data_IF_206481494168
#
_entry.id   IF_206481494168
#
_cell.length_a   1.000
_cell.length_b   1.000
_cell.length_c   1.000
_cell.angle_alpha   90.00
_cell.angle_beta   90.00
_cell.angle_gamma   90.00
#
_symmetry.space_group_name_H-M   'P 1'
#
loop_
_entity.id
_entity.type
_entity.pdbx_description
1 polymer ?
#
# COMPACT_ATOMS: atom_id res chain seq x y z
N UNK A 1 60.45 9.78 -12.82
CA UNK A 1 59.43 9.58 -11.20
C UNK A 1 58.23 10.66 -11.31
N UNK A 2 58.36 11.64 -11.72
CA UNK A 2 57.05 12.70 -11.72
C UNK A 2 56.11 12.20 -12.29
N UNK A 3 56.29 11.56 -14.07
CA UNK A 3 55.34 10.92 -14.36
C UNK A 3 54.65 9.92 -13.51
N UNK A 4 55.62 8.80 -13.17
CA UNK A 4 54.89 7.83 -12.72
C UNK A 4 53.61 7.60 -11.44
N UNK A 5 54.51 8.92 -10.57
CA UNK A 5 54.07 9.62 -9.36
C UNK A 5 52.50 10.06 -9.94
N UNK A 6 52.31 10.78 -11.18
CA UNK A 6 51.51 11.33 -11.63
C UNK A 6 50.04 10.26 -11.98
N UNK A 7 50.68 9.39 -12.69
CA UNK A 7 49.74 8.50 -13.04
C UNK A 7 49.42 7.73 -11.90
N UNK A 8 49.99 7.72 -11.34
CA UNK A 8 49.47 7.17 -9.67
C UNK A 8 48.64 7.54 -9.02
N UNK A 9 48.75 8.20 -8.75
CA UNK A 9 47.49 9.84 -8.08
C UNK A 9 46.45 9.75 -8.84
N UNK A 10 46.71 9.84 -10.34
CA UNK A 10 45.02 10.14 -11.12
C UNK A 10 44.59 8.90 -10.84
N UNK A 11 45.06 7.73 -11.22
CA UNK A 11 44.29 6.15 -10.75
C UNK A 11 43.82 6.57 -9.38
N UNK A 12 44.37 6.17 -8.65
CA UNK A 12 43.90 6.35 -7.59
C UNK A 12 42.39 7.07 -7.18
N UNK A 13 42.73 8.74 -7.39
CA UNK A 13 41.30 9.35 -7.45
C UNK A 13 40.56 9.49 -8.19
N UNK A 14 40.41 8.61 -9.95
CA UNK A 14 39.92 7.91 -10.49
C UNK A 14 38.74 6.86 -10.03
N UNK A 15 39.68 6.28 -8.98
CA UNK A 15 39.14 4.82 -8.21
C UNK A 15 38.24 5.51 -7.10
N UNK A 16 38.82 6.42 -6.52
CA UNK A 16 37.90 6.92 -5.45
C UNK A 16 36.71 7.63 -5.93
N UNK A 17 37.01 8.68 -6.84
CA UNK A 17 35.48 8.63 -7.68
C UNK A 17 34.75 7.66 -8.04
N UNK A 18 34.66 6.68 -8.71
CA UNK A 18 34.30 5.83 -9.15
C UNK A 18 33.33 5.07 -7.93
N UNK A 19 34.30 4.94 -6.82
CA UNK A 19 33.84 4.00 -5.73
C UNK A 19 32.59 5.21 -4.49
N UNK A 20 33.05 6.40 -4.77
CA UNK A 20 31.83 7.67 -4.08
C UNK A 20 30.97 7.62 -5.15
N UNK A 21 30.54 7.40 -6.11
CA UNK A 21 29.31 7.73 -7.00
C UNK A 21 28.72 6.00 -6.83
N UNK A 22 29.05 5.01 -7.17
CA UNK A 22 28.46 3.74 -6.32
C UNK A 22 27.92 4.20 -5.28
N UNK A 23 28.70 4.30 -3.68
CA UNK A 23 28.22 4.88 -2.93
C UNK A 23 26.97 5.85 -2.72
N UNK A 24 26.91 6.59 -3.41
CA UNK A 24 26.03 7.83 -3.33
C UNK A 24 24.33 7.37 -4.17
N UNK A 25 25.05 6.52 -5.07
CA UNK A 25 23.51 6.04 -5.94
C UNK A 25 22.92 4.66 -4.73
N UNK A 26 23.88 3.69 -4.15
CA UNK A 26 23.24 2.89 -3.44
C UNK A 26 22.59 3.25 -2.52
N UNK A 27 22.86 4.63 -1.71
CA UNK A 27 22.20 5.07 -0.71
C UNK A 27 20.74 5.71 -1.28
N UNK A 28 20.78 6.37 -2.33
CA UNK A 28 20.05 6.96 -2.97
C UNK A 28 19.00 5.95 -3.32
N UNK A 29 19.23 4.48 -4.18
CA UNK A 29 18.38 3.69 -4.48
C UNK A 29 17.81 2.99 -2.70
N UNK A 30 18.50 2.91 -1.86
CA UNK A 30 18.15 1.93 -0.76
C UNK A 30 17.04 3.05 -0.18
N UNK A 31 17.28 4.59 0.07
CA UNK A 31 16.09 6.15 0.61
C UNK A 31 14.56 5.30 -0.14
N UNK A 32 15.07 5.39 -1.73
CA UNK A 32 13.65 5.27 -2.47
C UNK A 32 12.66 3.72 -2.08
N UNK A 33 13.44 2.46 -2.35
CA UNK A 33 13.12 0.99 -1.93
C UNK A 33 12.24 0.99 -0.44
N UNK A 34 12.75 1.81 0.12
CA UNK A 34 12.76 2.05 1.87
C UNK A 34 11.21 2.70 2.54
N UNK A 35 11.18 3.66 1.33
CA UNK A 35 9.97 4.57 0.95
C UNK A 35 8.64 3.72 0.62
N UNK A 36 9.04 3.32 -0.64
CA UNK A 36 7.99 2.85 -1.23
C UNK A 36 7.65 0.87 -0.48
N UNK A 37 8.18 0.65 0.55
CA UNK A 37 8.22 -0.23 1.36
C UNK A 37 7.13 0.13 2.92
N UNK A 38 7.82 1.17 2.96
CA UNK A 38 6.90 1.86 4.35
C UNK A 38 5.55 2.43 3.67
N UNK A 39 5.45 2.93 2.50
CA UNK A 39 3.89 3.67 2.21
C UNK A 39 3.38 2.43 1.90
N UNK A 40 3.74 1.03 1.25
CA UNK A 40 2.83 -0.21 1.55
C UNK A 40 2.49 -0.76 2.74
N UNK A 41 2.71 -0.84 3.63
CA UNK A 41 2.60 -1.16 4.83
C UNK A 41 2.10 0.01 5.48
N UNK A 42 1.75 1.08 4.98
CA UNK A 42 0.64 1.46 5.70
C UNK A 42 -0.52 1.44 5.16
N UNK A 43 -0.76 1.52 3.69
CA UNK A 43 -1.78 1.03 3.03
C UNK A 43 -2.09 0.08 3.92
N UNK A 44 -1.37 -1.37 4.00
CA UNK A 44 -1.59 -2.57 4.42
C UNK A 44 -2.39 -2.26 6.00
N UNK A 45 -2.07 -2.40 6.35
CA UNK A 45 -2.06 -1.39 8.00
C UNK A 45 -3.81 -0.93 8.46
N UNK A 46 -3.83 -0.01 7.02
CA UNK A 46 -5.32 0.70 7.27
C UNK A 46 -6.28 -0.08 6.39
N UNK A 47 -5.81 -1.03 5.05
CA UNK A 47 -6.92 -1.89 5.05
C UNK A 47 -7.57 -2.99 5.48
N UNK A 48 -6.13 -3.81 7.26
CA UNK A 48 -6.53 -4.43 8.10
C UNK A 48 -7.45 -3.91 9.06
N UNK A 49 -7.33 -2.35 9.50
CA UNK A 49 -7.95 -1.05 10.19
C UNK A 49 -9.78 -1.24 9.80
N UNK A 50 -9.93 -1.10 8.26
CA UNK A 50 -11.08 -1.33 7.42
C UNK A 50 -12.12 -2.36 8.07
N UNK A 51 -11.13 -3.76 8.12
CA UNK A 51 -11.91 -4.75 8.33
C UNK A 51 -12.18 -4.85 9.64
N UNK A 52 -11.30 -4.51 10.48
CA UNK A 52 -11.49 -4.54 12.10
C UNK A 52 -13.02 -3.20 11.99
N UNK A 53 -12.98 -1.83 11.45
CA UNK A 53 -13.64 -1.42 12.01
C UNK A 53 -15.03 -1.72 11.07
N UNK A 54 -15.01 -2.15 9.98
CA UNK A 54 -17.03 -3.57 9.52
C UNK A 54 -17.16 -3.90 9.97
N UNK A 55 -16.29 -4.89 11.15
CA UNK A 55 -16.81 -6.12 11.78
C UNK A 55 -18.71 -5.41 12.99
N UNK A 56 -18.60 -4.59 13.27
CA UNK A 56 -19.20 -4.16 13.80
C UNK A 56 -20.34 -3.54 13.21
N UNK A 57 -20.46 -2.55 12.07
CA UNK A 57 -21.33 -2.67 11.09
C UNK A 57 -21.97 -3.63 10.64
N UNK A 58 -21.34 -4.45 10.42
CA UNK A 58 -22.30 -5.95 9.63
C UNK A 58 -22.82 -6.68 10.93
N UNK A 59 -21.93 -6.84 11.83
CA UNK A 59 -22.84 -7.48 12.99
C UNK A 59 -23.82 -6.63 13.34
N UNK A 60 -24.37 -5.58 13.34
CA UNK A 60 -25.23 -4.58 13.83
C UNK A 60 -26.61 -5.00 12.60
N UNK A 61 -26.31 -4.79 11.10
CA UNK A 61 -26.74 -4.98 10.05
C UNK A 61 -27.28 -6.16 9.60
N UNK A 62 -26.44 -7.13 10.08
CA UNK A 62 -27.08 -8.38 10.27
C UNK A 62 -28.47 -8.92 11.01
N UNK A 63 -28.09 -8.40 12.19
CA UNK A 63 -29.01 -8.91 13.45
C UNK A 63 -30.29 -8.28 12.80
N UNK A 64 -30.59 -6.89 11.89
CA UNK A 64 -31.64 -6.48 11.12
C UNK A 64 -32.33 -7.07 9.92
N UNK A 65 -30.79 -7.54 8.97
CA UNK A 65 -30.81 -8.00 7.31
C UNK A 65 -31.29 -9.18 7.34
N UNK A 66 -32.05 -9.80 8.50
CA UNK A 66 -31.96 -11.14 8.43
C UNK A 66 -32.53 -12.25 7.30
N UNK A 67 -33.23 -11.34 6.33
CA UNK A 67 -33.52 -11.86 4.92
C UNK A 67 -32.93 -12.07 4.13
N UNK A 68 -31.55 -11.25 4.47
CA UNK A 68 -30.41 -11.38 3.21
C UNK A 68 -29.08 -11.53 3.78
N UNK A 69 -29.19 -13.52 4.00
CA UNK A 69 -27.39 -14.37 4.10
C UNK A 69 -26.93 -13.88 3.09
N UNK A 70 -26.79 -13.98 2.02
CA UNK A 70 -25.56 -13.99 0.71
C UNK A 70 -24.99 -12.68 1.19
N UNK A 71 -25.04 -11.85 1.71
CA UNK A 71 -24.34 -10.44 1.70
C UNK A 71 -23.75 -10.39 2.73
N UNK A 72 -24.22 -11.46 4.10
CA UNK A 72 -22.92 -11.74 5.10
C UNK A 72 -22.32 -12.93 4.89
N UNK A 73 -22.77 -13.97 4.26
CA UNK A 73 -21.57 -14.74 3.54
C UNK A 73 -20.80 -14.18 2.30
N UNK A 74 -20.90 -13.63 1.95
CA UNK A 74 -19.96 -12.77 0.72
C UNK A 74 -18.90 -12.27 1.94
N UNK A 75 -19.04 -11.36 2.88
CA UNK A 75 -18.22 -10.51 4.17
C UNK A 75 -17.36 -11.66 4.72
N UNK A 76 -17.84 -12.30 4.92
CA UNK A 76 -17.14 -13.76 6.13
C UNK A 76 -15.92 -14.59 4.48
N UNK A 77 -15.99 -14.57 3.39
CA UNK A 77 -15.43 -15.07 2.58
C UNK A 77 -13.92 -13.86 2.36
N UNK A 78 -14.56 -12.61 1.97
CA UNK A 78 -13.96 -11.51 1.61
C UNK A 78 -12.86 -11.58 3.17
N UNK A 79 -13.39 -11.39 4.27
CA UNK A 79 -13.03 -11.27 5.45
C UNK A 79 -11.75 -12.45 5.79
N UNK A 80 -11.86 -13.67 5.47
CA UNK A 80 -11.07 -14.89 5.50
C UNK A 80 -10.02 -14.58 4.23
N UNK A 81 -10.29 -14.44 3.31
CA UNK A 81 -9.16 -14.21 2.23
C UNK A 81 -8.21 -13.50 2.78
N UNK A 82 -8.93 -11.71 3.20
CA UNK A 82 -7.88 -10.88 3.63
C UNK A 82 -6.92 -10.80 4.86
N UNK A 83 -7.33 -11.94 5.71
CA UNK A 83 -6.60 -12.69 6.83
C UNK A 83 -5.64 -13.33 6.08
N UNK A 84 -5.88 -14.45 5.04
CA UNK A 84 -5.17 -15.13 4.88
C UNK A 84 -3.55 -14.49 4.06
N UNK A 85 -2.65 -15.46 4.18
CA UNK A 85 -1.10 -14.48 3.91
C UNK A 85 -0.93 -15.11 2.31
N UNK A 86 -1.65 -13.96 1.43
CA UNK A 86 -1.67 -13.85 -0.14
C UNK A 86 -0.68 -12.90 -0.62
N UNK A 87 -0.62 -12.95 -1.60
CA UNK A 87 0.67 -12.01 -2.68
C UNK A 87 -0.51 -10.21 -2.28
N UNK A 88 0.47 -9.59 -2.51
CA UNK A 88 0.39 -8.12 -2.45
C UNK A 88 -0.76 -7.81 -3.16
N UNK A 89 -0.67 -7.88 -4.62
CA UNK A 89 -1.81 -7.45 -5.60
C UNK A 89 -2.91 -8.57 -5.49
N UNK A 90 -2.96 -9.46 -4.69
CA UNK A 90 -4.39 -10.24 -4.81
C UNK A 90 -5.31 -9.30 -2.94
N UNK A 91 -4.51 -8.70 -1.99
CA UNK A 91 -4.69 -8.12 -0.90
C UNK A 91 -5.39 -7.02 -1.44
N UNK A 92 -5.21 -6.25 -2.13
CA UNK A 92 -5.54 -5.08 -3.07
C UNK A 92 -6.96 -5.25 -3.46
N UNK A 93 -7.14 -6.10 -4.26
CA UNK A 93 -8.36 -6.66 -5.28
C UNK A 93 -9.14 -7.24 -3.78
N UNK A 94 -8.92 -8.06 -2.78
CA UNK A 94 -9.85 -8.35 -1.99
C UNK A 94 -10.50 -7.05 -0.68
N UNK A 95 -9.81 -5.98 -0.92
CA UNK A 95 -10.36 -4.53 0.09
C UNK A 95 -11.03 -4.06 -1.00
N UNK A 96 -10.74 -3.76 -2.22
CA UNK A 96 -11.28 -3.27 -2.77
C UNK A 96 -13.44 -3.69 -3.08
N UNK A 97 -13.25 -5.17 -2.97
CA UNK A 97 -14.29 -5.99 -2.67
C UNK A 97 -15.07 -6.03 -1.49
N UNK A 98 -14.32 -5.63 -0.32
CA UNK A 98 -14.82 -5.08 0.99
C UNK A 98 -15.24 -3.67 0.50
N UNK A 99 -14.68 -2.60 0.33
CA UNK A 99 -15.23 -1.30 0.29
C UNK A 99 -16.59 -1.49 -0.78
N UNK A 100 -15.98 -2.35 -1.83
CA UNK A 100 -18.20 -2.13 -2.97
C UNK A 100 -19.57 -3.09 -1.62
N UNK A 101 -18.50 -3.79 -1.19
CA UNK A 101 -19.54 -4.72 -0.19
C UNK A 101 -20.10 -3.64 1.08
N UNK A 102 -19.24 -2.76 1.40
CA UNK A 102 -19.31 -1.67 2.65
C UNK A 102 -20.50 -0.56 1.90
N UNK A 103 -20.11 -0.30 0.61
CA UNK A 103 -21.62 0.69 0.17
C UNK A 103 -22.68 0.19 -0.07
N UNK A 104 -22.43 -1.57 -0.36
CA UNK A 104 -24.02 -1.64 -0.60
C UNK A 104 -24.50 -1.34 0.23
N UNK A 105 -24.63 -2.41 1.74
CA UNK A 105 -24.40 -2.39 2.75
C UNK A 105 -24.65 -1.32 3.66
N UNK A 106 -24.19 -0.40 3.04
CA UNK A 106 -24.48 1.51 3.67
C UNK A 106 -25.75 1.77 3.26
N UNK A 107 -25.95 1.31 1.80
CA UNK A 107 -27.11 2.12 1.55
C UNK A 107 -28.32 1.07 1.83
N UNK A 108 -28.46 0.12 1.80
CA UNK A 108 -29.35 -0.96 2.63
C UNK A 108 -29.51 -0.34 4.23
N UNK A 109 -28.74 -0.13 5.00
CA UNK A 109 -28.62 0.55 6.39
C UNK A 109 -29.35 1.88 6.29
N UNK A 110 -29.32 2.52 5.29
CA UNK A 110 -30.06 4.05 5.05
C UNK A 110 -31.56 3.78 4.35
N UNK A 111 -31.74 2.72 3.93
CA UNK A 111 -33.06 2.64 3.29
C UNK A 111 -34.00 1.67 4.38
N UNK A 112 -33.45 1.22 5.49
CA UNK A 112 -34.11 -0.02 6.39
C UNK A 112 -33.88 1.11 7.51
N UNK A 113 -35.77 1.08 7.90
CA UNK A 113 -35.96 2.09 8.84
C UNK A 113 -35.60 2.12 10.63
N UNK A 114 -35.29 0.45 10.49
CA UNK A 114 -34.80 0.21 11.93
C UNK A 114 -33.37 0.72 11.99
N UNK A 115 -32.54 0.90 10.69
CA UNK A 115 -31.20 1.06 10.67
C UNK A 115 -30.97 2.26 10.30
N UNK A 116 -31.84 3.33 10.04
CA UNK A 116 -31.72 4.71 9.25
C UNK A 116 -31.18 5.26 10.42
N UNK A 117 -31.98 4.91 11.56
CA UNK A 117 -32.39 5.87 12.93
C UNK A 117 -31.23 5.59 13.65
N UNK A 118 -30.36 4.69 13.89
CA UNK A 118 -29.42 4.11 14.80
C UNK A 118 -28.57 5.26 14.76
N UNK A 119 -27.75 6.04 16.24
CA UNK A 119 -26.87 6.66 16.39
C UNK A 119 -25.54 5.95 15.84
N UNK A 120 -25.71 4.58 16.36
CA UNK A 120 -24.56 3.78 17.43
C UNK A 120 -23.84 3.64 15.69
N UNK A 121 -24.91 3.38 14.67
CA UNK A 121 -24.68 2.59 13.46
C UNK A 121 -23.68 4.22 12.64
N UNK A 122 -24.91 5.37 12.76
CA UNK A 122 -23.74 6.01 11.99
C UNK A 122 -22.86 6.37 12.65
N UNK A 123 -22.54 6.35 13.64
CA UNK A 123 -20.82 6.72 14.16
C UNK A 123 -20.05 5.96 13.48
N UNK A 124 -20.31 4.44 13.82
CA UNK A 124 -19.29 3.70 12.47
C UNK A 124 -19.35 3.23 11.91
N UNK A 125 -20.16 4.17 11.09
CA UNK A 125 -20.40 4.16 9.38
C UNK A 125 -19.36 5.54 8.74
N UNK A 126 -18.95 6.42 10.07
CA UNK A 126 -18.29 7.54 9.93
C UNK A 126 -16.64 7.09 9.98
N UNK A 127 -16.75 6.85 11.52
CA UNK A 127 -15.34 5.83 11.21
C UNK A 127 -14.72 4.59 9.71
N UNK A 128 -15.40 3.88 9.82
CA UNK A 128 -15.30 3.18 8.30
C UNK A 128 -14.92 4.15 6.76
N UNK A 129 -15.84 5.17 6.74
CA UNK A 129 -15.64 6.19 5.73
C UNK A 129 -14.68 7.34 5.71
N UNK A 130 -13.70 7.32 6.93
CA UNK A 130 -13.08 7.83 7.30
C UNK A 130 -11.24 7.00 7.25
N UNK A 131 -11.91 5.74 7.60
CA UNK A 131 -10.40 4.60 7.02
C UNK A 131 -10.28 4.72 5.38
N UNK A 132 -11.77 4.68 4.72
CA UNK A 132 -11.54 5.01 3.36
C UNK A 132 -10.80 5.55 2.54
N UNK A 133 -10.99 7.13 3.26
CA UNK A 133 -10.39 8.21 2.65
C UNK A 133 -8.90 7.98 3.18
N UNK A 134 -8.66 7.61 3.92
CA UNK A 134 -6.86 7.52 4.36
C UNK A 134 -6.32 6.42 3.67
N UNK A 135 -6.99 5.07 3.69
CA UNK A 135 -6.93 4.33 2.22
C UNK A 135 -6.44 4.89 0.94
N UNK A 136 -7.39 5.64 0.64
CA UNK A 136 -6.99 6.42 -0.85
C UNK A 136 -5.58 7.57 -0.52
N UNK A 137 -5.74 7.93 0.60
CA UNK A 137 -4.63 9.01 0.55
C UNK A 137 -3.45 8.43 0.22
N UNK A 138 -3.06 7.01 1.44
CA UNK A 138 -1.92 6.36 1.56
C UNK A 138 -2.01 5.61 0.30
N UNK A 139 -2.72 5.39 -0.60
CA UNK A 139 -2.37 4.85 -1.70
C UNK A 139 -1.73 5.44 -2.93
N UNK A 140 -2.26 6.74 -2.90
CA UNK A 140 -1.86 7.74 -3.60
C UNK A 140 -0.52 8.28 -3.44
N UNK A 141 0.13 8.47 -1.94
CA UNK A 141 1.42 8.49 -1.62
C UNK A 141 2.34 7.30 -1.95
N UNK A 142 1.69 6.10 -2.04
CA UNK A 142 2.37 4.98 -2.43
C UNK A 142 2.75 4.92 -3.93
N UNK A 143 1.82 4.81 -4.74
CA UNK A 143 1.72 5.34 -6.10
C UNK A 143 2.83 6.83 -6.46
N UNK A 144 2.96 7.93 -5.56
CA UNK A 144 4.25 8.57 -6.10
C UNK A 144 4.69 7.97 -6.03
N UNK A 145 5.24 6.93 -4.94
CA UNK A 145 6.60 6.38 -4.28
C UNK A 145 6.73 5.96 -5.46
N UNK A 146 6.22 5.15 -6.22
CA UNK A 146 6.03 4.11 -7.21
C UNK A 146 6.79 4.48 -8.34
N UNK A 147 6.12 5.71 -8.50
CA UNK A 147 6.76 6.35 -9.66
C UNK A 147 8.01 7.22 -9.88
N UNK A 148 8.35 7.79 -8.68
CA UNK A 148 9.78 8.39 -8.22
C UNK A 148 10.98 7.07 -8.37
N UNK A 149 10.46 6.08 -7.61
CA UNK A 149 11.15 4.35 -7.67
C UNK A 149 11.62 4.37 -8.90
N UNK A 150 10.62 4.50 -10.00
CA UNK A 150 10.96 4.08 -10.82
C UNK A 150 11.51 4.93 -11.92
N UNK A 151 11.25 6.48 -12.08
CA UNK A 151 11.94 7.19 -12.72
C UNK A 151 13.09 6.99 -12.16
N UNK A 152 13.81 6.83 -10.95
CA UNK A 152 15.47 6.65 -10.62
C UNK A 152 15.95 5.87 -11.32
N UNK A 153 14.98 4.37 -11.05
CA UNK A 153 15.81 3.05 -11.60
C UNK A 153 15.76 3.20 -13.39
N UNK A 154 15.00 3.68 -14.05
CA UNK A 154 15.55 4.08 -15.09
C UNK A 154 16.51 4.71 -15.80
N UNK A 155 17.29 5.33 -15.17
CA UNK A 155 18.36 6.25 -14.69
C UNK A 155 19.52 6.09 -15.27
N UNK A 156 20.61 5.99 -16.19
CA UNK A 156 21.71 5.92 -15.84
C UNK A 156 21.94 6.81 -14.67
N UNK A 157 23.33 5.88 -13.70
CA UNK A 157 23.79 4.66 -13.93
C UNK A 157 23.08 3.72 -12.76
N UNK A 158 21.82 4.55 -12.39
CA UNK A 158 20.75 3.87 -10.95
C UNK A 158 20.42 2.49 -11.45
N UNK A 159 20.18 2.31 -12.81
CA UNK A 159 19.25 1.35 -13.72
C UNK A 159 20.33 0.40 -13.99
N UNK A 160 21.49 0.49 -14.04
CA UNK A 160 22.71 -0.70 -14.08
C UNK A 160 23.04 -0.99 -12.70
N UNK A 161 22.75 -0.29 -11.60
CA UNK A 161 22.85 -0.28 -9.88
C UNK A 161 21.63 -1.40 -9.57
N UNK A 162 20.43 -1.04 -10.10
CA UNK A 162 19.33 -1.69 -9.85
C UNK A 162 18.73 -3.11 -10.44
N UNK A 163 19.82 -3.49 -11.56
CA UNK A 163 19.78 -4.82 -12.19
C UNK A 163 20.55 -5.61 -11.68
N UNK A 164 22.15 -5.04 -11.42
CA UNK A 164 23.00 -5.85 -10.26
C UNK A 164 22.58 -6.26 -9.32
N UNK A 165 21.95 -5.19 -8.84
CA UNK A 165 21.95 -5.92 -7.22
C UNK A 165 20.59 -6.36 -7.17
N UNK A 166 19.49 -6.56 -8.23
CA UNK A 166 18.48 -7.15 -8.35
C UNK A 166 17.16 -6.74 -7.50
N UNK A 167 17.14 -5.33 -7.72
CA UNK A 167 16.21 -4.26 -6.90
C UNK A 167 14.80 -5.09 -6.94
N UNK A 168 13.51 -4.60 -6.17
CA UNK A 168 12.35 -5.25 -6.60
C UNK A 168 11.96 -4.00 -7.45
N UNK A 169 10.80 -4.39 -8.22
CA UNK A 169 9.87 -4.19 -9.11
C UNK A 169 8.99 -3.47 -8.22
N UNK A 170 8.11 -2.33 -8.38
CA UNK A 170 7.22 -2.13 -7.58
C UNK A 170 5.70 -2.05 -8.55
N UNK A 171 4.64 -2.30 -8.44
CA UNK A 171 3.94 -2.07 -8.46
C UNK A 171 2.92 -0.94 -8.39
N UNK A 172 1.87 -0.06 -9.14
CA UNK A 172 1.14 0.93 -8.95
C UNK A 172 -0.66 0.08 -8.11
N UNK A 173 -1.03 0.91 -6.93
CA UNK A 173 -2.20 0.08 -6.60
C UNK A 173 -3.54 1.27 -7.05
#
# INVERSE_FOLDING_TARGET
MTKTLFTIILTVALSAFILYLFIYHYRKLRKYRRVCDSALVDVQRLQAQLIERSEPVILITQKVLRNHPKLFEEWREIKEQAESKRAQSERIHHVLLLRNHLNTLKHESQTHAELKNREDLAELWVKVDITNRNIDESASFYNDAVHDYRELTSQFPVSMLADILQYPKYQRI
#
